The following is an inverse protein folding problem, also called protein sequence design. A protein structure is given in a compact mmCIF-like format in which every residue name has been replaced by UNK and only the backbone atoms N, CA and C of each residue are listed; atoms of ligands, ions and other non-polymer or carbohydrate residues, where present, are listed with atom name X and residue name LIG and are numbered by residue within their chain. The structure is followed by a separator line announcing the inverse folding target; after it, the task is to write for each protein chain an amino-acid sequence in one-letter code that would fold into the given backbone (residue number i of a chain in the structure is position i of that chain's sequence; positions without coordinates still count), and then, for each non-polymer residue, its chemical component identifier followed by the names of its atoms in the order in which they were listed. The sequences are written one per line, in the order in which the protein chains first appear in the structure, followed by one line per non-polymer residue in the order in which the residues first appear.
data_IF_075481609463
#
_entry.id   IF_075481609463
#
_cell.length_a   1.000
_cell.length_b   1.000
_cell.length_c   1.000
_cell.angle_alpha   90.00
_cell.angle_beta   90.00
_cell.angle_gamma   90.00
#
_symmetry.space_group_name_H-M   'P 1'
#
loop_
_entity.id
_entity.type
_entity.pdbx_description
1 polymer ?
#
# COMPACT_ATOMS: atom_id res chain seq x y z
N UNK A 1 23.83 -10.82 7.04
CA UNK A 1 22.75 -10.66 6.06
C UNK A 1 23.15 -9.22 6.52
N UNK A 2 23.47 -8.23 5.78
CA UNK A 2 23.04 -6.46 6.16
C UNK A 2 21.46 -6.62 5.26
N UNK A 3 20.22 -6.08 6.02
CA UNK A 3 18.85 -6.02 5.73
C UNK A 3 19.62 -4.77 5.04
N UNK A 4 18.37 -3.80 4.12
CA UNK A 4 17.84 -2.88 3.86
C UNK A 4 17.66 -1.80 4.77
N UNK A 5 18.40 -1.04 4.85
CA UNK A 5 18.28 0.26 5.89
C UNK A 5 16.75 0.67 6.06
N UNK A 6 16.53 0.97 7.15
CA UNK A 6 15.04 1.75 7.13
C UNK A 6 15.26 3.10 7.42
N UNK A 7 13.93 3.96 6.98
CA UNK A 7 13.60 5.30 7.44
C UNK A 7 13.46 4.94 8.94
N UNK A 8 13.73 5.98 9.69
CA UNK A 8 13.95 6.13 11.01
C UNK A 8 12.68 6.02 11.69
N UNK A 9 11.55 6.89 11.32
CA UNK A 9 10.44 6.89 11.49
C UNK A 9 9.36 5.72 11.27
N UNK A 10 9.75 5.04 10.17
CA UNK A 10 9.34 3.91 10.18
C UNK A 10 9.77 2.70 11.34
N UNK A 11 11.22 2.52 11.05
CA UNK A 11 12.17 1.38 12.48
C UNK A 11 11.73 1.45 13.53
N UNK A 12 10.98 2.70 13.97
CA UNK A 12 10.78 3.08 15.77
C UNK A 12 9.03 3.42 15.54
N UNK A 13 8.39 3.29 14.24
CA UNK A 13 6.77 3.02 14.39
C UNK A 13 6.15 2.45 15.45
N UNK A 14 5.39 3.00 16.60
CA UNK A 14 3.97 2.29 17.66
C UNK A 14 2.62 2.72 16.61
N UNK A 15 2.84 1.40 15.51
CA UNK A 15 1.82 1.98 14.77
C UNK A 15 0.08 1.85 15.53
N UNK A 16 0.13 1.53 16.47
CA UNK A 16 -1.39 1.64 17.44
C UNK A 16 -1.47 2.42 18.29
N UNK A 17 -0.32 3.70 18.56
CA UNK A 17 -0.08 4.86 19.04
C UNK A 17 -0.63 6.23 18.62
N UNK A 18 0.11 5.79 17.59
CA UNK A 18 -0.34 6.83 16.31
C UNK A 18 -1.59 6.71 15.03
N UNK A 19 -2.11 5.76 15.07
CA UNK A 19 -2.81 5.67 14.33
C UNK A 19 -4.18 6.83 13.85
N UNK A 20 -4.97 6.94 15.31
CA UNK A 20 -6.11 7.84 15.23
C UNK A 20 -5.42 9.03 14.73
N UNK A 21 -4.09 10.12 15.15
CA UNK A 21 -3.47 10.82 15.05
C UNK A 21 -3.25 10.87 13.23
N UNK A 22 -3.06 9.92 12.86
CA UNK A 22 -1.82 9.60 11.75
C UNK A 22 -3.88 9.71 10.27
N UNK A 23 -4.69 9.05 10.65
CA UNK A 23 -5.82 9.37 9.97
C UNK A 23 -6.70 10.38 10.07
N UNK A 24 -6.59 10.96 11.85
CA UNK A 24 -7.23 12.49 11.47
C UNK A 24 -6.48 13.64 10.16
N UNK A 25 -4.97 13.07 10.24
CA UNK A 25 -4.60 14.32 9.03
C UNK A 25 -4.31 13.80 8.23
N UNK A 26 -4.79 12.81 7.80
CA UNK A 26 -5.07 12.12 6.44
C UNK A 26 -6.42 12.47 5.67
N UNK A 27 -7.22 12.69 6.76
CA UNK A 27 -8.88 13.25 6.71
C UNK A 27 -9.56 11.73 6.55
N UNK A 28 -9.18 10.62 7.36
CA UNK A 28 -9.54 9.35 7.19
C UNK A 28 -10.75 9.01 8.42
N UNK A 29 -11.55 8.29 7.71
CA UNK A 29 -12.38 7.98 9.00
C UNK A 29 -11.96 7.07 10.59
N UNK A 30 -11.84 7.57 11.64
CA UNK A 30 -10.90 6.57 12.92
C UNK A 30 -11.87 5.38 13.23
N UNK A 31 -12.90 4.76 12.89
CA UNK A 31 -13.91 3.79 12.76
C UNK A 31 -13.62 2.57 11.65
N UNK A 32 -13.03 3.25 10.68
CA UNK A 32 -12.96 2.03 9.39
C UNK A 32 -11.73 1.62 9.42
N UNK A 33 -11.77 -0.05 8.58
CA UNK A 33 -10.78 -0.34 8.37
C UNK A 33 -10.29 0.46 6.80
N UNK A 34 -8.53 0.70 7.17
CA UNK A 34 -8.20 1.64 5.84
C UNK A 34 -7.31 0.33 5.08
N UNK A 35 -7.65 0.60 3.67
CA UNK A 35 -6.77 0.21 2.52
C UNK A 35 -5.70 1.09 2.25
N UNK A 36 -4.32 0.67 2.24
CA UNK A 36 -3.73 1.60 1.65
C UNK A 36 -3.11 0.69 0.44
N UNK A 37 -2.86 1.86 -0.86
CA UNK A 37 -2.65 1.85 -1.76
C UNK A 37 -1.78 2.18 -2.56
N UNK A 38 -0.55 1.42 -2.84
CA UNK A 38 0.57 2.64 -3.58
C UNK A 38 1.74 1.59 -4.43
N UNK A 39 1.68 2.06 -5.54
CA UNK A 39 2.91 2.05 -6.14
C UNK A 39 4.30 1.87 -6.03
N UNK A 40 4.31 2.45 -4.89
CA UNK A 40 5.80 3.48 -4.99
C UNK A 40 6.15 4.90 -5.58
N UNK A 41 7.37 5.63 -5.45
CA UNK A 41 7.52 6.99 -5.83
C UNK A 41 6.76 7.23 -6.82
N UNK A 42 6.75 6.61 -7.93
CA UNK A 42 7.05 6.47 -9.65
C UNK A 42 5.76 6.03 -9.74
N UNK A 43 4.54 5.61 -9.16
CA UNK A 43 3.01 4.73 -9.22
C UNK A 43 3.54 3.65 -9.80
N UNK A 44 2.63 3.21 -9.96
CA UNK A 44 1.98 1.90 -10.71
C UNK A 44 0.85 1.50 -11.65
N UNK A 45 0.97 2.13 -12.99
CA UNK A 45 -0.59 2.41 -13.84
C UNK A 45 -1.51 0.91 -13.45
N UNK A 46 -0.64 0.14 -13.69
CA UNK A 46 -1.79 -1.37 -13.38
C UNK A 46 -2.41 -1.38 -12.55
N UNK A 47 -1.60 -1.44 -11.37
CA UNK A 47 -2.25 -1.53 -9.83
C UNK A 47 -3.35 -0.27 -9.30
N UNK A 48 -3.21 1.11 -9.51
CA UNK A 48 -3.67 2.11 -9.82
C UNK A 48 -5.21 1.98 -10.53
N UNK A 49 -5.36 1.90 -12.18
CA UNK A 49 -6.13 1.44 -12.60
C UNK A 49 -7.09 0.14 -12.19
N UNK A 50 -6.28 -1.06 -11.64
CA UNK A 50 -7.44 -2.01 -10.81
C UNK A 50 -8.02 -1.74 -9.95
N UNK A 51 -7.15 -1.12 -8.89
CA UNK A 51 -7.83 -0.27 -7.55
C UNK A 51 -9.12 0.68 -7.91
N UNK A 52 -9.35 1.48 -9.03
CA UNK A 52 -9.94 2.27 -8.89
C UNK A 52 -11.07 1.64 -9.85
N UNK A 53 -11.14 0.39 -10.50
CA UNK A 53 -12.32 -0.17 -10.99
C UNK A 53 -13.15 -0.91 -9.72
N UNK A 54 -12.59 -1.51 -8.91
CA UNK A 54 -13.26 -1.90 -8.10
C UNK A 54 -13.46 -1.28 -6.46
N UNK A 55 -12.61 0.25 -6.45
CA UNK A 55 -13.42 1.16 -5.53
C UNK A 55 -14.52 1.08 -5.00
N UNK A 56 -15.57 1.20 -5.50
CA UNK A 56 -16.85 1.06 -4.62
C UNK A 56 -17.28 -0.45 -4.54
N UNK A 57 -16.95 -1.03 -4.63
CA UNK A 57 -16.54 -2.55 -4.24
C UNK A 57 -16.16 -2.85 -2.88
N UNK A 58 -14.84 -1.93 -2.55
CA UNK A 58 -14.31 -2.15 -1.59
C UNK A 58 -14.81 -1.49 -0.23
N UNK A 59 -15.31 -0.33 -0.97
CA UNK A 59 -16.07 1.02 -0.10
C UNK A 59 -17.32 0.61 0.54
N UNK A 60 -18.09 -0.18 -0.25
CA UNK A 60 -19.39 -0.80 0.36
C UNK A 60 -19.32 -2.17 1.43
N UNK A 61 -18.09 -2.33 1.43
CA UNK A 61 -17.74 -3.50 2.60
C UNK A 61 -17.49 -2.54 4.02
N UNK A 62 -17.68 -1.06 3.65
CA UNK A 62 -17.15 -0.36 5.59
C UNK A 62 -15.82 0.19 5.05
N UNK A 63 -14.87 -0.01 4.93
CA UNK A 63 -13.94 0.14 4.22
C UNK A 63 -13.40 1.24 3.72
N UNK A 64 -12.57 2.29 3.92
CA UNK A 64 -12.03 3.02 3.16
C UNK A 64 -10.24 2.86 2.64
N UNK A 65 -10.67 4.02 1.10
CA UNK A 65 -9.01 3.60 0.38
C UNK A 65 -8.19 4.79 0.56
N UNK A 66 -6.77 4.80 1.17
CA UNK A 66 -6.00 5.77 1.07
C UNK A 66 -4.74 5.34 0.07
N UNK A 67 -5.31 5.90 -1.49
CA UNK A 67 -4.50 5.38 -2.68
C UNK A 67 -2.99 6.73 -3.21
N UNK A 68 -1.99 6.27 -2.88
CA UNK A 68 -0.98 7.06 -3.33
C UNK A 68 -0.28 6.47 -4.19
N UNK A 69 -0.85 7.22 -5.61
CA UNK A 69 -1.18 7.00 -6.75
C UNK A 69 0.42 7.04 -7.67
N UNK A 70 1.68 8.24 -6.64
CA UNK A 70 2.49 8.35 -7.39
C UNK A 70 2.75 9.22 -8.11
N UNK A 71 3.86 10.48 -7.81
CA UNK A 71 4.01 11.61 -8.68
C UNK A 71 4.39 11.78 -10.05
N UNK A 72 4.49 10.54 -10.90
CA UNK A 72 4.89 10.46 -12.28
C UNK A 72 3.90 10.17 -13.34
N UNK A 73 2.45 10.31 -12.76
CA UNK A 73 1.66 9.50 -13.84
C UNK A 73 0.10 10.63 -13.59
N UNK A 74 -0.26 11.06 -14.51
CA UNK A 74 -1.43 11.67 -14.33
C UNK A 74 -2.67 10.79 -13.79
N UNK A 75 -3.54 10.41 -13.02
CA UNK A 75 -4.63 9.85 -12.13
C UNK A 75 -5.54 10.92 -12.22
N UNK A 76 -6.72 10.28 -12.30
CA UNK A 76 -8.04 10.91 -11.74
C UNK A 76 -8.58 10.28 -10.75
N UNK A 77 -9.13 11.40 -9.67
CA UNK A 77 -9.72 10.60 -8.66
C UNK A 77 -11.01 10.30 -9.45
N UNK A 78 -11.69 9.22 -8.93
CA UNK A 78 -12.90 8.30 -9.27
C UNK A 78 -13.75 9.31 -8.96
N UNK A 79 -14.00 9.95 -7.78
CA UNK A 79 -15.24 10.74 -6.84
C UNK A 79 -15.92 9.61 -6.18
N UNK A 80 -15.11 8.67 -5.70
CA UNK A 80 -15.81 7.31 -4.98
C UNK A 80 -16.28 8.02 -3.55
N UNK A 81 -17.63 7.83 -2.69
CA UNK A 81 -17.08 8.13 -1.83
C UNK A 81 -16.41 6.74 -0.54
N UNK A 82 -15.41 7.53 0.53
CA UNK A 82 -14.42 7.05 1.20
C UNK A 82 -13.37 6.56 0.28
N UNK A 83 -12.85 7.34 -0.21
CA UNK A 83 -11.78 6.69 -1.41
C UNK A 83 -11.00 8.35 -2.03
N UNK A 84 -9.77 7.97 -1.14
CA UNK A 84 -8.70 9.50 -0.76
C UNK A 84 -7.56 8.93 -1.50
N UNK A 85 -7.30 10.36 -2.69
CA UNK A 85 -6.00 10.04 -3.45
C UNK A 85 -4.94 11.29 -3.22
N UNK A 86 -3.72 10.51 -2.79
CA UNK A 86 -3.00 11.49 -2.81
C UNK A 86 -1.67 11.37 -3.83
N UNK A 87 -1.29 12.00 -4.44
CA UNK A 87 -0.38 11.95 -5.92
C UNK A 87 0.94 11.57 -4.73
N UNK A 88 1.47 12.30 -4.12
CA UNK A 88 2.87 12.03 -3.66
C UNK A 88 2.60 12.08 -1.98
N UNK A 89 3.62 11.04 -1.15
CA UNK A 89 3.26 11.66 0.44
C UNK A 89 4.96 11.41 0.72
N UNK A 90 5.48 12.22 1.56
CA UNK A 90 6.93 12.42 2.00
C UNK A 90 6.57 11.51 3.50
N UNK A 91 5.19 11.71 4.08
CA UNK A 91 5.19 11.40 4.81
C UNK A 91 4.59 9.88 4.94
N UNK A 92 5.04 8.65 4.59
CA UNK A 92 4.88 7.56 4.43
C UNK A 92 4.29 6.34 6.01
N UNK A 93 5.33 7.38 6.57
CA UNK A 93 5.07 6.57 8.03
C UNK A 93 3.43 6.87 8.70
N UNK A 94 2.76 7.89 8.46
CA UNK A 94 1.34 8.18 8.48
C UNK A 94 0.51 7.37 7.63
N UNK A 95 0.37 6.91 6.56
CA UNK A 95 -0.17 5.81 5.49
C UNK A 95 -0.25 4.69 5.89
N UNK A 96 1.01 4.39 6.46
CA UNK A 96 1.45 3.06 6.92
C UNK A 96 0.69 2.71 8.58
N UNK A 97 0.64 4.04 9.12
CA UNK A 97 0.04 4.16 10.60
C UNK A 97 -1.45 3.43 10.74
N UNK A 98 -1.52 4.44 9.57
CA UNK A 98 -3.17 4.88 9.10
C UNK A 98 -4.42 3.35 8.81
N UNK A 99 -3.39 2.44 8.31
CA UNK A 99 -3.87 1.37 6.92
C UNK A 99 -4.04 0.12 8.14
N UNK A 100 -5.02 -0.63 7.46
CA UNK A 100 -4.73 -2.13 8.25
C UNK A 100 -4.53 -3.26 7.36
N UNK A 101 -4.35 -3.02 5.79
CA UNK A 101 -3.87 -3.84 4.92
C UNK A 101 -3.56 -3.07 3.76
N UNK A 102 -2.54 -3.53 3.02
CA UNK A 102 -2.05 -2.66 2.10
C UNK A 102 -2.01 -3.12 0.38
N UNK A 103 -2.29 -2.65 -0.61
CA UNK A 103 -1.92 -3.33 -2.04
C UNK A 103 -0.73 -2.34 -2.51
N UNK A 104 0.37 -2.86 -2.91
CA UNK A 104 1.71 -2.80 -2.77
C UNK A 104 2.39 -3.45 -4.07
N UNK A 105 3.52 -2.75 -4.84
CA UNK A 105 4.27 -3.36 -5.64
C UNK A 105 5.18 -3.57 -4.08
N UNK A 106 6.25 -4.91 -4.57
CA UNK A 106 6.90 -5.85 -3.81
C UNK A 106 8.75 -5.23 -4.37
N UNK A 107 8.67 -4.26 -4.16
CA UNK A 107 10.12 -3.02 -3.71
C UNK A 107 10.55 -3.54 -2.80
N UNK A 108 11.89 -3.92 -2.55
CA UNK A 108 12.66 -3.97 -1.31
C UNK A 108 12.89 -3.22 0.27
N UNK A 109 12.34 -2.26 -0.37
CA UNK A 109 11.72 -0.55 0.55
C UNK A 109 10.20 -1.04 1.47
N UNK A 110 9.67 -1.31 0.83
CA UNK A 110 8.18 -1.10 0.80
C UNK A 110 8.09 -2.45 1.55
N UNK A 111 9.06 -4.06 1.26
CA UNK A 111 8.97 -5.14 1.87
C UNK A 111 9.45 -5.18 3.31
N UNK A 112 10.70 -4.64 3.67
CA UNK A 112 11.13 -4.44 4.59
C UNK A 112 10.44 -2.96 5.59
N UNK A 113 9.83 -2.18 4.84
CA UNK A 113 9.13 -1.01 5.67
C UNK A 113 8.16 -1.83 6.36
N UNK A 114 6.89 -2.56 5.70
CA UNK A 114 5.81 -3.37 5.86
C UNK A 114 6.03 -4.43 6.83
N UNK A 115 7.30 -5.56 6.42
CA UNK A 115 7.39 -6.04 7.58
C UNK A 115 8.05 -5.95 8.65
N UNK A 116 8.78 -4.61 9.13
CA UNK A 116 8.94 -4.39 10.37
C UNK A 116 7.92 -3.84 11.40
N UNK A 117 6.91 -3.30 10.82
CA UNK A 117 6.15 -2.82 11.38
C UNK A 117 4.67 -3.92 11.36
N UNK A 118 4.62 -4.77 11.36
CA UNK A 118 3.45 -5.77 11.47
C UNK A 118 2.74 -5.99 10.40
N UNK A 119 2.54 -4.94 9.37
CA UNK A 119 1.31 -4.81 8.52
C UNK A 119 1.35 -5.33 7.22
N UNK A 120 0.11 -6.49 7.33
CA UNK A 120 -0.09 -7.67 5.98
C UNK A 120 -0.46 -7.07 4.82
N UNK A 121 0.31 -7.23 3.85
CA UNK A 121 -0.34 -6.98 2.01
C UNK A 121 -0.66 -7.75 1.18
N UNK A 122 -1.10 -7.18 0.36
CA UNK A 122 -1.05 -7.58 -0.89
C UNK A 122 -0.18 -6.92 -2.34
N UNK A 123 0.97 -8.17 -2.45
CA UNK A 123 2.14 -7.69 -3.20
C UNK A 123 1.66 -7.77 -4.80
N UNK A 124 1.97 -6.73 -5.55
CA UNK A 124 1.85 -7.00 -6.66
C UNK A 124 3.14 -6.53 -7.69
N UNK A 125 3.98 -7.58 -7.75
CA UNK A 125 5.36 -7.79 -8.17
C UNK A 125 5.40 -6.69 -9.13
N UNK A 126 6.67 -6.22 -9.98
CA UNK A 126 6.60 -4.88 -11.42
C UNK A 126 6.85 -6.27 -12.03
N UNK A 127 6.14 -6.55 -13.06
CA UNK A 127 6.36 -7.48 -14.40
C UNK A 127 7.89 -7.00 -15.49
N UNK A 128 8.15 -5.79 -15.77
CA UNK A 128 9.29 -5.49 -16.21
C UNK A 128 10.59 -5.73 -15.63
N UNK A 129 10.87 -5.43 -14.73
CA UNK A 129 11.98 -5.61 -13.67
C UNK A 129 12.99 -7.00 -14.25
N UNK A 130 14.18 -7.06 -13.49
CA UNK A 130 15.05 -8.19 -13.45
C UNK A 130 14.38 -9.36 -13.07
N UNK A 131 12.72 -9.37 -12.03
CA UNK A 131 12.30 -10.40 -11.65
C UNK A 131 12.66 -10.16 -10.16
N UNK A 132 13.41 -9.25 -9.80
CA UNK A 132 14.07 -8.98 -8.08
C UNK A 132 12.66 -9.19 -7.00
N UNK A 133 12.00 -7.88 -7.76
CA UNK A 133 11.21 -7.88 -7.05
C UNK A 133 9.93 -9.85 -6.62
N UNK A 134 9.61 -10.10 -7.40
CA UNK A 134 8.74 -11.63 -7.20
C UNK A 134 9.79 -12.21 -6.40
N UNK A 135 11.49 -12.45 -6.51
CA UNK A 135 12.24 -13.06 -5.66
C UNK A 135 12.14 -12.65 -4.27
N UNK A 136 12.07 -11.30 -4.32
CA UNK A 136 12.16 -10.61 -2.40
C UNK A 136 11.01 -10.72 -1.98
N UNK A 137 9.88 -10.90 -2.49
CA UNK A 137 8.42 -11.20 -1.55
C UNK A 137 8.86 -12.32 -1.20
N UNK A 138 8.98 -13.78 -1.67
CA UNK A 138 8.95 -14.80 -0.86
C UNK A 138 8.72 -14.88 -0.12
N UNK A 139 10.26 -15.01 1.17
CA UNK A 139 10.72 -14.86 1.94
C UNK A 139 8.98 -14.12 2.74
N UNK A 140 8.70 -12.81 2.83
CA UNK A 140 7.62 -12.28 3.37
C UNK A 140 6.51 -12.80 3.20
N UNK A 141 6.19 -13.99 2.54
CA UNK A 141 5.05 -14.37 2.25
C UNK A 141 5.43 -16.08 2.63
N UNK A 142 6.63 -16.34 2.64
CA UNK A 142 6.84 -17.60 3.13
C UNK A 142 6.44 -17.54 5.12
N UNK A 143 6.96 -16.44 5.29
CA UNK A 143 6.74 -15.95 7.37
C UNK A 143 5.27 -15.43 7.39
N UNK A 144 4.35 -15.52 6.41
CA UNK A 144 2.98 -14.95 6.41
C UNK A 144 2.75 -13.53 6.79
N UNK A 145 3.69 -12.56 6.11
CA UNK A 145 3.60 -11.63 6.20
C UNK A 145 2.91 -10.77 4.86
N UNK A 146 1.77 -11.76 4.03
CA UNK A 146 1.01 -11.21 2.95
C UNK A 146 0.90 -12.49 2.13
N UNK A 147 0.23 -11.93 0.93
CA UNK A 147 -0.11 -13.01 -0.25
C UNK A 147 0.48 -12.39 -1.80
N UNK A 148 1.08 -13.07 -2.89
CA UNK A 148 1.63 -12.24 -3.87
C UNK A 148 0.52 -12.54 -5.17
N UNK A 149 0.79 -11.49 -5.77
CA UNK A 149 -0.53 -11.67 -6.88
C UNK A 149 0.33 -11.29 -8.31
N UNK A 150 0.43 -11.46 -9.18
CA UNK A 150 1.06 -11.42 -10.72
C UNK A 150 0.27 -10.11 -11.06
N UNK A 151 1.17 -9.47 -11.33
CA UNK A 151 0.69 -8.41 -12.20
C UNK A 151 -0.67 -8.22 -13.19
N UNK A 152 -0.19 -9.04 -14.36
CA UNK A 152 -1.00 -9.66 -15.11
C UNK A 152 -2.22 -10.47 -14.68
N UNK A 153 -2.39 -10.69 -13.53
CA UNK A 153 -4.24 -11.56 -13.03
C UNK A 153 -4.41 -10.96 -11.87
N UNK A 154 -3.53 -9.60 -11.35
CA UNK A 154 -4.56 -8.26 -10.34
C UNK A 154 -5.18 -7.83 -11.25
N UNK A 155 -6.20 -8.16 -11.26
CA UNK A 155 -7.75 -7.68 -12.22
C UNK A 155 -9.04 -7.32 -11.44
N UNK A 156 -9.90 -7.53 -11.80
CA UNK A 156 -10.82 -6.19 -10.60
C UNK A 156 -11.51 -7.89 -10.35
N UNK A 157 -11.43 -8.94 -10.90
CA UNK A 157 -12.04 -9.88 -10.73
C UNK A 157 -11.21 -10.72 -9.47
N UNK A 158 -10.04 -10.63 -9.10
CA UNK A 158 -9.47 -10.84 -8.32
C UNK A 158 -9.13 -10.75 -6.52
#
# INVERSE_FOLDING_TARGET
VVGMPLRREIATLDRDAVRDAARAELGLDADRPTLLVTGGSTGARSLNRTVVQVAERITATGAQILHIVGGAQEFTDPGVDRYHVVGYSDRMELAIAAADLVVSRAGAGALSELTAVGLPAVYVPYPVGNGDQAVNVRGVVAAGGGIVVADAEFTPDW
#
